data_IF_223435242627
#
_entry.id   IF_223435242627
#
_cell.length_a   1.000
_cell.length_b   1.000
_cell.length_c   1.000
_cell.angle_alpha   90.00
_cell.angle_beta   90.00
_cell.angle_gamma   90.00
#
_symmetry.space_group_name_H-M   'P 1'
#
loop_
_entity.id
_entity.type
_entity.pdbx_description
1 polymer ?
#
# COMPACT_ATOMS: atom_id res chain seq x y z
N UNK A 1 -6.50 33.46 -8.67
CA UNK A 1 -5.10 33.61 -8.02
C UNK A 1 -4.78 32.67 -7.45
N UNK A 2 -3.32 32.13 -8.42
CA UNK A 2 -2.53 31.43 -8.50
C UNK A 2 -1.34 31.84 -7.17
N UNK A 3 -1.76 31.60 -6.37
CA UNK A 3 -0.49 31.92 -5.11
C UNK A 3 -0.24 30.88 -4.77
N UNK A 4 1.39 30.51 -5.23
CA UNK A 4 2.50 29.17 -4.95
C UNK A 4 2.00 28.50 -3.50
N UNK A 5 2.50 27.04 -2.98
CA UNK A 5 2.28 26.79 -1.66
C UNK A 5 2.88 27.65 -0.99
N UNK A 6 2.20 27.76 0.23
CA UNK A 6 2.95 28.36 1.69
C UNK A 6 4.29 27.93 1.61
N UNK A 7 5.53 28.71 2.37
CA UNK A 7 6.87 28.55 2.36
C UNK A 7 6.40 26.81 3.81
N UNK A 8 5.69 27.27 4.54
CA UNK A 8 5.24 25.97 5.54
C UNK A 8 5.02 24.29 4.85
N UNK A 9 4.14 24.76 3.78
CA UNK A 9 4.01 23.52 3.27
C UNK A 9 5.29 22.76 2.01
N UNK A 10 6.06 23.98 2.08
CA UNK A 10 6.96 23.26 0.98
C UNK A 10 7.70 22.89 1.65
N UNK A 11 8.48 22.90 3.21
CA UNK A 11 9.64 22.68 4.01
C UNK A 11 8.60 21.26 4.49
N UNK A 12 7.45 21.33 4.81
CA UNK A 12 6.63 19.72 5.21
C UNK A 12 6.55 18.95 4.49
N UNK A 13 6.40 19.14 2.96
CA UNK A 13 6.82 18.12 1.89
C UNK A 13 8.47 17.74 1.96
N UNK A 14 8.77 18.39 1.75
CA UNK A 14 10.36 18.12 1.26
C UNK A 14 10.96 17.37 2.23
N UNK A 15 10.58 18.18 3.78
CA UNK A 15 10.59 16.86 5.14
C UNK A 15 10.01 15.16 4.77
N UNK A 16 8.74 15.30 4.46
CA UNK A 16 8.13 13.73 4.42
C UNK A 16 8.61 12.89 2.37
N UNK A 17 9.04 13.58 1.70
CA UNK A 17 9.77 13.75 0.54
C UNK A 17 10.93 12.89 0.78
N UNK A 18 11.71 13.64 1.64
CA UNK A 18 13.15 12.94 2.12
C UNK A 18 12.61 11.64 3.11
N UNK A 19 11.92 11.64 3.98
CA UNK A 19 11.84 10.80 4.76
C UNK A 19 11.79 9.17 3.90
N UNK A 20 10.74 9.58 2.92
CA UNK A 20 10.04 8.27 1.70
C UNK A 20 11.41 8.35 1.31
N UNK A 21 12.17 9.04 0.65
CA UNK A 21 13.44 8.65 0.09
C UNK A 21 14.48 7.85 0.57
N UNK A 22 14.56 8.03 1.81
CA UNK A 22 15.39 7.80 3.03
C UNK A 22 14.87 6.27 3.21
N UNK A 23 13.44 6.04 3.51
CA UNK A 23 12.56 4.59 3.41
C UNK A 23 13.12 3.66 2.45
N UNK A 24 12.62 4.19 1.01
CA UNK A 24 11.82 3.38 -0.07
C UNK A 24 12.83 3.68 -1.32
N UNK A 25 14.01 5.06 -1.07
CA UNK A 25 14.64 4.79 -2.27
C UNK A 25 14.13 5.80 -3.53
N UNK A 26 12.71 6.34 -3.13
CA UNK A 26 12.39 7.66 -3.88
C UNK A 26 11.45 8.69 -2.91
N UNK A 27 11.36 9.70 -3.49
CA UNK A 27 10.22 10.74 -3.11
C UNK A 27 8.80 10.44 -2.96
N UNK A 28 8.40 10.12 -2.42
CA UNK A 28 6.85 10.03 -2.85
C UNK A 28 5.48 10.67 -3.44
N UNK A 29 4.80 10.46 -4.42
CA UNK A 29 4.18 11.67 -5.34
C UNK A 29 3.28 12.42 -4.02
N UNK A 30 2.52 11.12 -3.39
CA UNK A 30 1.58 11.28 -2.55
C UNK A 30 1.68 12.19 -1.29
N UNK A 31 3.14 12.51 -1.06
CA UNK A 31 3.73 13.68 0.49
C UNK A 31 3.01 14.67 0.00
N UNK A 32 3.15 15.49 -0.82
CA UNK A 32 2.63 16.77 -1.36
C UNK A 32 0.54 17.13 -1.54
N UNK A 33 0.15 16.23 -1.56
CA UNK A 33 -1.00 16.33 -1.62
C UNK A 33 -1.57 15.88 -0.40
N UNK A 34 -0.73 14.99 0.79
CA UNK A 34 -1.35 14.65 1.77
C UNK A 34 -1.21 16.41 2.76
N UNK A 35 -0.04 16.62 2.54
CA UNK A 35 0.49 18.09 3.06
C UNK A 35 -1.20 19.22 2.77
N UNK A 36 -0.80 19.32 1.36
CA UNK A 36 -1.98 20.15 1.45
C UNK A 36 -3.40 19.31 1.59
N UNK A 37 -4.18 17.91 1.85
CA UNK A 37 -5.11 17.94 2.40
C UNK A 37 -4.90 18.34 3.72
N UNK A 38 -4.15 18.14 4.66
CA UNK A 38 -4.06 18.29 6.21
C UNK A 38 -3.56 19.18 6.69
N UNK A 39 -3.12 19.77 5.71
CA UNK A 39 -2.05 21.03 6.49
C UNK A 39 -0.76 20.85 6.61
N UNK A 40 0.72 21.71 7.11
CA UNK A 40 1.86 21.23 7.44
C UNK A 40 1.91 20.50 8.22
N UNK A 41 1.81 20.74 9.44
CA UNK A 41 1.91 20.75 10.65
C UNK A 41 1.27 19.32 10.84
N UNK A 42 -0.53 19.39 10.61
CA UNK A 42 -0.83 18.20 10.87
C UNK A 42 -0.83 17.11 10.40
N UNK A 43 -0.09 17.55 8.82
CA UNK A 43 0.36 16.01 8.19
C UNK A 43 1.96 15.48 8.64
N UNK A 44 2.63 16.18 9.15
CA UNK A 44 3.43 15.84 9.80
C UNK A 44 3.63 14.94 11.51
N UNK A 45 2.54 15.46 12.06
CA UNK A 45 2.22 14.96 13.28
C UNK A 45 1.75 13.27 13.29
N UNK A 46 0.53 13.60 12.06
CA UNK A 46 -0.03 11.79 11.24
C UNK A 46 0.70 11.25 10.88
N UNK A 47 2.03 11.60 10.40
CA UNK A 47 2.88 10.44 9.70
C UNK A 47 3.89 10.22 11.66
N UNK A 48 3.74 11.32 12.41
CA UNK A 48 4.93 11.13 13.58
C UNK A 48 3.83 10.16 14.36
N UNK A 49 2.37 9.89 14.10
CA UNK A 49 1.58 9.17 14.86
C UNK A 49 1.41 7.47 14.63
N UNK A 50 1.53 7.78 13.11
CA UNK A 50 1.01 6.21 12.49
C UNK A 50 2.02 5.52 11.93
N UNK A 51 3.24 6.13 11.65
CA UNK A 51 3.97 5.21 10.68
C UNK A 51 4.97 4.12 11.97
N UNK A 52 5.39 4.96 13.47
CA UNK A 52 5.90 3.63 14.37
C UNK A 52 5.03 2.62 14.50
N UNK A 53 3.49 2.64 14.38
CA UNK A 53 2.39 1.32 14.77
C UNK A 53 2.53 1.01 13.00
N UNK A 54 2.18 1.35 11.83
CA UNK A 54 2.84 0.44 10.98
C UNK A 54 4.32 -0.69 11.32
N UNK A 55 5.46 0.77 11.01
CA UNK A 55 6.27 -0.03 11.17
C UNK A 55 6.75 -1.64 12.19
N UNK A 56 6.06 -1.31 13.39
CA UNK A 56 5.92 -2.08 14.30
C UNK A 56 4.87 -3.39 14.06
N UNK A 57 3.95 -3.32 12.89
CA UNK A 57 3.11 -4.11 11.89
C UNK A 57 3.86 -4.95 11.12
N UNK A 58 4.31 -4.21 10.04
CA UNK A 58 5.15 -4.54 9.16
C UNK A 58 6.71 -5.35 9.87
N UNK A 59 7.37 -5.35 10.92
CA UNK A 59 7.94 -6.35 12.17
C UNK A 59 7.16 -7.84 12.39
N UNK A 60 6.08 -7.57 12.73
CA UNK A 60 5.12 -8.34 13.19
C UNK A 60 4.35 -9.57 12.29
N UNK A 61 3.90 -9.04 10.93
CA UNK A 61 3.63 -9.50 10.11
C UNK A 61 4.41 -9.92 8.84
N UNK A 62 5.26 -9.24 8.91
CA UNK A 62 6.64 -9.69 8.02
C UNK A 62 5.94 -8.49 6.37
N UNK A 63 6.89 -8.59 5.87
CA UNK A 63 6.51 -7.36 4.75
C UNK A 63 5.66 -8.31 3.45
N UNK A 64 5.59 -9.36 3.22
CA UNK A 64 5.17 -10.24 2.58
C UNK A 64 3.05 -9.63 2.93
N UNK A 65 2.96 -10.28 3.70
CA UNK A 65 1.45 -10.14 4.76
C UNK A 65 0.98 -8.96 4.78
N UNK A 66 1.65 -8.23 5.07
CA UNK A 66 1.64 -6.65 5.25
C UNK A 66 1.40 -5.51 3.97
N UNK A 67 2.04 -6.03 3.03
CA UNK A 67 1.39 -5.01 1.85
C UNK A 67 0.61 -6.05 0.74
N UNK A 68 0.38 -7.25 1.14
CA UNK A 68 -0.90 -8.07 0.86
C UNK A 68 -2.23 -7.64 1.35
N UNK A 69 -2.08 -7.05 2.30
CA UNK A 69 -3.51 -6.33 3.47
C UNK A 69 -3.39 -5.27 2.92
N UNK A 70 -2.36 -4.50 2.62
CA UNK A 70 -2.29 -2.85 2.24
C UNK A 70 -3.01 -3.00 0.66
N UNK A 71 -2.91 -3.64 0.35
CA UNK A 71 -3.14 -3.80 -1.23
C UNK A 71 -4.89 -4.32 -1.17
N UNK A 72 -5.31 -5.56 -0.37
CA UNK A 72 -6.74 -5.77 0.05
C UNK A 72 -7.41 -4.47 0.32
N UNK A 73 -7.05 -3.46 1.10
CA UNK A 73 -7.54 -2.34 2.05
C UNK A 73 -7.62 -1.07 0.91
N UNK A 74 -6.49 -0.93 0.20
CA UNK A 74 -6.65 0.08 -0.79
C UNK A 74 -7.62 -0.44 -2.30
N UNK A 75 -7.39 -1.56 -2.50
CA UNK A 75 -8.71 -2.08 -3.85
C UNK A 75 -10.27 -1.94 -3.06
N UNK A 76 -10.42 -1.97 -1.84
CA UNK A 76 -11.22 -1.91 -1.21
C UNK A 76 -11.78 -0.73 -1.32
N UNK A 77 -11.53 0.35 -1.18
CA UNK A 77 -11.23 2.03 -0.94
C UNK A 77 -11.22 2.64 -2.22
N UNK A 78 -10.81 1.51 -3.33
CA UNK A 78 -10.50 2.38 -4.74
C UNK A 78 -9.38 3.36 -5.09
N UNK A 79 -8.59 2.92 -4.45
CA UNK A 79 -7.04 3.94 -4.79
C UNK A 79 -5.92 3.19 -5.76
N UNK A 80 -6.08 3.16 -6.77
CA UNK A 80 -4.99 3.66 -7.83
C UNK A 80 -3.61 3.85 -6.97
N UNK A 81 -3.47 4.43 -6.96
CA UNK A 81 -2.08 4.80 -6.19
C UNK A 81 -1.52 3.85 -5.03
N UNK A 82 -2.11 4.10 -4.09
CA UNK A 82 -1.81 2.94 -2.87
C UNK A 82 -1.93 1.49 -3.48
N UNK A 83 -2.82 1.13 -4.18
CA UNK A 83 -3.03 -0.50 -4.60
C UNK A 83 -1.54 -0.50 -5.12
N UNK A 84 -0.81 -0.24 -6.77
CA UNK A 84 0.00 0.09 -7.18
C UNK A 84 1.19 -0.24 -6.05
N UNK A 85 1.54 0.75 -5.52
CA UNK A 85 2.76 1.05 -4.79
C UNK A 85 2.83 -0.20 -3.73
N UNK A 86 2.22 -0.72 -2.93
CA UNK A 86 2.06 -2.03 -2.25
C UNK A 86 1.49 -3.08 -2.96
N UNK A 87 1.09 -3.65 -4.21
CA UNK A 87 1.25 -4.50 -5.27
C UNK A 87 2.94 -4.81 -5.09
N UNK A 88 2.93 -3.86 -5.95
CA UNK A 88 4.53 -3.44 -6.33
C UNK A 88 5.16 -4.11 -5.61
N UNK A 89 5.73 -3.90 -4.33
CA UNK A 89 6.07 -3.86 -2.99
C UNK A 89 6.06 -5.64 -2.81
N UNK A 90 4.73 -6.42 -2.54
CA UNK A 90 4.39 -7.47 -2.21
C UNK A 90 5.06 -8.49 -3.86
N UNK A 91 5.06 -7.73 -4.65
CA UNK A 91 5.45 -8.76 -5.98
C UNK A 91 7.42 -8.78 -6.09
N UNK A 92 7.41 -7.57 -5.80
CA UNK A 92 8.79 -7.74 -5.44
C UNK A 92 9.39 -8.92 -3.93
N UNK A 93 8.53 -8.65 -2.84
CA UNK A 93 9.26 -9.57 -1.81
C UNK A 93 8.88 -10.73 -1.95
N UNK A 94 7.59 -11.24 -2.88
CA UNK A 94 7.20 -13.01 -3.19
C UNK A 94 8.31 -13.22 -4.01
N UNK A 95 8.88 -12.67 -5.17
CA UNK A 95 9.69 -13.05 -5.58
C UNK A 95 10.96 -13.53 -5.20
N UNK A 96 11.82 -12.16 -4.13
CA UNK A 96 12.35 -12.67 -3.69
C UNK A 96 12.37 -13.99 -2.72
N UNK A 97 11.49 -13.94 -1.86
CA UNK A 97 11.30 -14.87 -0.90
C UNK A 97 11.07 -16.41 -1.27
N UNK A 98 10.28 -16.37 -2.78
CA UNK A 98 9.81 -17.76 -3.29
C UNK A 98 10.68 -17.93 -4.51
N UNK A 99 11.64 -17.26 -5.23
CA UNK A 99 11.63 -17.28 -6.61
C UNK A 99 11.14 -17.44 -7.55
N UNK A 100 9.60 -16.92 -7.84
CA UNK A 100 8.94 -16.91 -8.45
C UNK A 100 7.78 -15.94 -8.85
N UNK A 101 7.10 -15.63 -9.37
CA UNK A 101 6.47 -14.36 -9.90
C UNK A 101 5.01 -15.02 -9.07
N UNK A 102 3.94 -14.29 -9.05
CA UNK A 102 2.83 -14.51 -8.10
C UNK A 102 1.83 -14.22 -9.33
N UNK A 103 0.72 -14.91 -9.50
CA UNK A 103 -0.06 -15.34 -10.62
C UNK A 103 -0.01 -14.08 -10.63
N UNK A 104 -0.85 -12.86 -10.54
CA UNK A 104 -1.58 -12.14 -10.50
C UNK A 104 -0.84 -10.99 -10.29
N UNK A 105 0.20 -9.90 -11.64
CA UNK A 105 0.70 -8.73 -11.04
C UNK A 105 0.32 -7.22 -11.15
N UNK A 106 0.86 -6.33 -10.35
CA UNK A 106 0.19 -4.91 -10.10
C UNK A 106 -0.39 -4.29 -10.85
N UNK A 107 -0.56 -4.40 -12.20
CA UNK A 107 -1.32 -3.81 -12.92
C UNK A 107 -2.46 -4.44 -13.13
N UNK A 108 -2.41 -5.97 -13.17
CA UNK A 108 -3.36 -6.59 -12.77
C UNK A 108 -4.78 -6.62 -11.87
N UNK A 109 -3.51 -6.71 -10.65
CA UNK A 109 -4.43 -6.19 -9.68
C UNK A 109 -5.13 -4.79 -9.29
N UNK A 110 -4.59 -3.68 -10.10
CA UNK A 110 -4.98 -2.14 -10.21
C UNK A 110 -5.95 -2.24 -11.00
N UNK A 111 -6.36 -3.25 -11.80
CA UNK A 111 -7.81 -3.27 -12.83
C UNK A 111 -9.11 -3.73 -11.87
N UNK A 112 -8.28 -4.52 -10.41
CA UNK A 112 -9.44 -4.61 -9.54
C UNK A 112 -10.26 -3.63 -8.96
N UNK A 113 -9.22 -2.17 -8.92
CA UNK A 113 -10.04 -0.85 -8.46
C UNK A 113 -11.61 -0.69 -9.19
N UNK A 114 -12.48 -0.68 -8.11
CA UNK A 114 -13.93 -0.30 -8.83
C UNK A 114 -14.55 -1.22 -8.79
N UNK A 115 -14.53 -2.48 -8.96
CA UNK A 115 -15.25 -3.96 -8.88
C UNK A 115 -15.83 -3.72 -7.13
N UNK A 116 -16.93 -4.69 -7.38
CA UNK A 116 -17.43 -5.05 -5.73
C UNK A 116 -16.48 -5.58 -4.72
N UNK A 117 -16.78 -5.80 -3.32
CA UNK A 117 -16.02 -6.33 -2.69
C UNK A 117 -16.08 -7.94 -3.14
N UNK A 118 -16.81 -8.73 -2.97
CA UNK A 118 -17.27 -10.41 -2.90
C UNK A 118 -16.12 -10.33 -4.28
N UNK A 119 -15.84 -9.12 -5.70
CA UNK A 119 -15.41 -9.61 -6.47
C UNK A 119 -13.87 -9.70 -6.22
N UNK A 120 -13.21 -8.44 -5.78
CA UNK A 120 -11.81 -8.29 -4.78
C UNK A 120 -11.40 -9.42 -4.19
N UNK A 121 -12.63 -10.06 -3.21
CA UNK A 121 -11.89 -11.14 -2.43
C UNK A 121 -11.91 -12.60 -3.43
N UNK A 122 -12.46 -12.62 -4.49
CA UNK A 122 -12.93 -14.22 -4.91
C UNK A 122 -11.18 -14.10 -5.88
N UNK A 123 -11.03 -12.75 -6.37
CA UNK A 123 -9.65 -12.78 -7.75
C UNK A 123 -8.47 -12.79 -6.24
N UNK A 124 -8.46 -12.12 -5.57
CA UNK A 124 -7.10 -11.92 -4.28
C UNK A 124 -7.29 -13.81 -3.58
N UNK A 125 -8.16 -14.31 -3.29
CA UNK A 125 -8.35 -15.61 -2.98
C UNK A 125 -7.78 -16.41 -3.78
N UNK A 126 -8.36 -16.77 -4.83
CA UNK A 126 -7.76 -17.37 -6.19
C UNK A 126 -5.97 -17.41 -6.27
N UNK A 127 -6.29 -15.73 -6.44
CA UNK A 127 -4.70 -16.08 -6.95
C UNK A 127 -3.84 -16.20 -5.68
N UNK A 128 -4.21 -16.36 -4.67
CA UNK A 128 -2.98 -16.66 -3.04
C UNK A 128 -3.41 -18.35 -3.21
N UNK A 129 -4.14 -18.88 -3.64
CA UNK A 129 -4.22 -20.42 -3.45
C UNK A 129 -3.55 -20.73 -5.11
N UNK A 130 -3.56 -20.18 -6.18
CA UNK A 130 -2.86 -20.84 -7.01
C UNK A 130 -0.47 -20.51 -6.33
N UNK A 131 -0.72 -19.43 -6.07
CA UNK A 131 1.11 -19.37 -5.41
C UNK A 131 1.32 -19.97 -3.72
N UNK A 132 0.17 -20.61 -3.48
CA UNK A 132 0.46 -21.56 -1.97
C UNK A 132 0.66 -21.09 -0.98
N UNK A 133 -0.64 -19.88 -1.23
CA UNK A 133 -0.59 -18.70 -0.21
C UNK A 133 -1.72 -18.39 0.88
N UNK A 134 -2.31 -19.85 1.05
CA UNK A 134 -3.54 -19.99 1.75
C UNK A 134 -3.69 -19.44 3.21
N UNK A 135 -2.26 -20.00 3.32
CA UNK A 135 -2.41 -19.45 5.12
C UNK A 135 -2.86 -17.71 4.78
N UNK A 136 -2.50 -17.19 4.38
CA UNK A 136 -2.71 -15.33 4.13
C UNK A 136 -4.32 -15.15 3.83
N UNK A 137 -5.25 -16.27 3.23
CA UNK A 137 -6.44 -16.05 3.11
C UNK A 137 -7.41 -15.59 4.35
N UNK A 138 -7.33 -15.80 5.63
CA UNK A 138 -8.15 -15.14 6.59
C UNK A 138 -7.93 -14.20 7.06
N UNK A 139 -6.46 -13.94 6.48
CA UNK A 139 -6.41 -12.24 6.87
C UNK A 139 -6.48 -11.69 6.06
N UNK A 140 -6.88 -11.52 4.83
CA UNK A 140 -7.40 -10.90 3.83
C UNK A 140 -8.61 -10.56 3.61
N UNK A 141 -9.33 -11.75 3.97
CA UNK A 141 -10.46 -11.62 4.28
C UNK A 141 -11.10 -10.60 5.47
N UNK A 142 -10.18 -11.52 6.35
CA UNK A 142 -10.95 -10.38 7.54
C UNK A 142 -10.32 -8.34 7.23
N UNK A 143 -9.39 -8.13 6.99
CA UNK A 143 -9.07 -6.75 6.39
C UNK A 143 -10.23 -6.46 5.24
N UNK A 144 -10.53 -6.91 4.72
CA UNK A 144 -11.92 -6.58 3.65
C UNK A 144 -12.85 -6.61 4.25
N UNK A 145 -13.46 -7.35 5.61
CA UNK A 145 -14.34 -7.30 6.36
C UNK A 145 -14.61 -6.25 7.27
N UNK A 146 -13.27 -5.83 7.88
CA UNK A 146 -13.12 -4.78 8.52
C UNK A 146 -13.28 -3.37 7.71
N UNK A 147 -12.59 -3.39 6.70
CA UNK A 147 -12.88 -2.43 5.32
C UNK A 147 -14.34 -1.78 5.10
N UNK A 148 -14.91 -2.84 4.75
CA UNK A 148 -16.09 -2.49 4.88
C UNK A 148 -17.42 -2.44 5.90
N UNK A 149 -17.06 -3.17 6.82
CA UNK A 149 -18.07 -3.26 8.45
C UNK A 149 -17.53 -1.91 8.71
N UNK A 150 -18.84 -1.57 9.34
CA UNK A 150 -18.83 -0.27 10.54
C UNK A 150 -19.15 -0.50 11.63
N UNK A 151 -18.03 -0.12 12.78
CA UNK A 151 -18.29 -0.60 14.38
C UNK A 151 -17.73 -2.20 14.30
N UNK A 152 -17.21 -2.73 13.76
CA UNK A 152 -16.06 -3.88 14.00
C UNK A 152 -15.27 -3.37 15.37
N UNK A 153 -15.48 -4.19 16.55
CA UNK A 153 -14.74 -3.96 17.45
C UNK A 153 -13.32 -4.77 17.60
N UNK A 154 -11.99 -4.52 17.35
CA UNK A 154 -11.25 -5.37 17.16
C UNK A 154 -10.94 -5.40 18.55
N UNK A 155 -10.78 -6.98 19.26
CA UNK A 155 -10.84 -7.66 20.19
C UNK A 155 -9.60 -8.38 20.48
N UNK A 156 -8.79 -8.72 19.36
CA UNK A 156 -7.16 -9.84 19.39
C UNK A 156 -6.26 -8.70 19.10
N UNK A 157 -4.83 -9.13 19.24
CA UNK A 157 -3.95 -7.98 18.94
C UNK A 157 -3.81 -8.03 17.48
N UNK A 158 -3.72 -9.37 16.55
CA UNK A 158 -3.63 -8.96 15.35
C UNK A 158 -5.22 -8.49 14.46
N UNK A 159 -6.16 -8.26 15.32
CA UNK A 159 -7.12 -7.69 14.60
C UNK A 159 -6.53 -5.95 14.71
N UNK A 160 -6.17 -5.75 15.78
CA UNK A 160 -5.75 -4.48 16.30
C UNK A 160 -4.63 -3.51 15.32
N UNK A 161 -4.17 -4.57 14.63
CA UNK A 161 -3.19 -4.31 13.88
C UNK A 161 -4.07 -3.83 12.26
N UNK A 162 -4.96 -5.16 11.86
CA UNK A 162 -5.19 -4.56 10.98
C UNK A 162 -6.30 -3.98 10.39
N UNK A 163 -7.19 -3.15 11.88
CA UNK A 163 -7.70 -2.07 12.02
C UNK A 163 -7.27 -0.71 12.11
N UNK A 164 -5.79 -0.77 12.47
CA UNK A 164 -5.08 0.47 12.23
C UNK A 164 -4.63 0.43 10.89
N UNK A 165 -4.22 -0.34 10.17
CA UNK A 165 -4.20 -0.33 9.00
C UNK A 165 -4.67 0.34 8.48
N UNK A 166 -6.40 -0.35 7.89
CA UNK A 166 -7.71 0.12 7.51
C UNK A 166 -7.95 1.26 7.49
N UNK A 167 -7.58 2.25 8.68
CA UNK A 167 -7.77 3.28 9.51
C UNK A 167 -6.35 4.62 8.80
N UNK A 168 -5.28 3.97 8.84
CA UNK A 168 -4.29 4.76 8.49
C UNK A 168 -4.57 5.20 6.86
N UNK A 169 -5.21 3.57 5.61
CA UNK A 169 -5.15 3.93 4.68
C UNK A 169 -6.64 4.37 3.90
N UNK A 170 -7.13 4.58 4.65
CA UNK A 170 -8.93 5.01 4.62
C UNK A 170 -8.31 7.03 4.43
N UNK A 171 -7.17 7.34 5.36
CA UNK A 171 -7.00 8.53 5.23
C UNK A 171 -6.14 9.04 3.66
N UNK A 172 -4.82 8.08 3.47
CA UNK A 172 -4.01 7.80 2.37
C UNK A 172 -4.54 7.63 0.99
N UNK A 173 -5.28 7.09 1.05
CA UNK A 173 -6.34 6.28 0.11
C UNK A 173 -7.79 7.96 -0.42
N UNK A 174 -8.03 7.73 0.26
CA UNK A 174 -9.05 9.37 0.07
C UNK A 174 -7.97 10.67 -0.38
N UNK A 175 -7.12 11.05 0.34
CA UNK A 175 -5.95 11.79 -0.30
C UNK A 175 -5.73 11.67 -1.26
N UNK A 176 -5.15 9.69 -1.96
CA UNK A 176 -4.69 9.35 -3.16
C UNK A 176 -5.52 9.63 -4.20
N UNK A 177 -6.73 9.44 -4.05
CA UNK A 177 -8.39 9.34 -4.88
C UNK A 177 -8.52 10.67 -5.07
N UNK A 178 -8.56 11.77 -3.94
CA UNK A 178 -8.87 13.24 -4.20
C UNK A 178 -8.13 13.75 -5.29
N UNK A 179 -6.71 13.67 -4.79
CA UNK A 179 -5.75 14.18 -5.49
C UNK A 179 -5.20 13.41 -7.20
N UNK A 180 -5.37 12.11 -7.26
CA UNK A 180 -5.35 11.61 -8.39
C UNK A 180 -3.98 11.50 -8.48
N UNK A 181 -3.17 10.87 -7.89
CA UNK A 181 -1.79 10.89 -7.64
C UNK A 181 -1.49 9.48 -8.35
N UNK A 182 -0.98 10.07 -9.56
CA UNK A 182 -0.54 8.78 -10.47
C UNK A 182 0.36 7.45 -9.81
N UNK A 183 0.46 6.53 -9.95
CA UNK A 183 1.03 5.21 -9.46
C UNK A 183 2.64 5.51 -9.53
N UNK A 184 3.60 5.18 -8.78
CA UNK A 184 4.63 5.55 -9.02
C UNK A 184 5.78 4.63 -8.55
N UNK A 185 6.52 3.95 -7.82
CA UNK A 185 7.51 2.85 -7.48
C UNK A 185 6.63 2.04 -5.56
N UNK A 186 7.73 0.93 -5.58
CA UNK A 186 7.24 -0.24 -4.87
C UNK A 186 7.50 0.85 -3.45
N UNK A 187 6.38 0.83 -2.30
CA UNK A 187 6.38 1.61 -1.24
C UNK A 187 7.17 0.63 0.16
N UNK A 188 8.14 -0.15 -0.17
CA UNK A 188 8.68 -0.84 0.82
C UNK A 188 10.79 -0.79 0.77
N UNK A 189 11.13 -0.85 1.67
CA UNK A 189 12.78 -0.56 1.37
C UNK A 189 13.31 -1.33 0.43
N UNK A 190 12.82 -2.76 -0.07
CA UNK A 190 12.88 -3.58 -1.49
C UNK A 190 13.10 -2.97 -2.48
N UNK A 191 12.32 -1.56 -2.54
CA UNK A 191 12.55 -0.99 -3.96
C UNK A 191 14.09 0.00 -4.33
N UNK A 192 14.76 -0.74 -3.20
CA UNK A 192 15.84 0.02 -3.47
C UNK A 192 17.03 -1.40 -4.36
N UNK A 193 16.21 -2.92 -4.64
CA UNK A 193 16.67 -3.44 -5.07
C UNK A 193 16.74 -3.72 -6.67
N UNK A 194 17.50 -2.47 -7.25
CA UNK A 194 17.71 -2.11 -8.76
C UNK A 194 17.59 -3.44 -9.51
N UNK A 195 18.73 -4.50 -8.66
CA UNK A 195 18.61 -5.95 -10.02
C UNK A 195 17.53 -6.90 -9.77
N UNK A 196 16.84 -7.43 -8.59
CA UNK A 196 15.37 -7.82 -7.89
C UNK A 196 14.32 -7.21 -8.97
N UNK A 197 14.59 -5.75 -9.13
CA UNK A 197 13.70 -4.72 -10.01
C UNK A 197 13.27 -5.31 -11.95
N UNK A 198 14.77 -5.38 -12.17
CA UNK A 198 15.42 -5.86 -13.12
C UNK A 198 14.64 -7.36 -13.52
N UNK A 199 15.28 -8.01 -12.80
CA UNK A 199 15.34 -9.34 -12.61
C UNK A 199 13.09 -9.51 -12.57
N UNK A 200 12.45 -8.88 -11.86
CA UNK A 200 10.86 -8.90 -12.72
C UNK A 200 10.27 -8.13 -12.94
N UNK A 201 10.90 -7.23 -13.61
CA UNK A 201 10.57 -6.67 -14.99
C UNK A 201 11.08 -7.83 -16.69
N UNK A 202 11.71 -8.60 -16.09
CA UNK A 202 12.07 -9.22 -17.41
C UNK A 202 11.24 -10.85 -17.08
N UNK A 203 11.14 -10.96 -15.88
CA UNK A 203 9.98 -12.21 -15.91
C UNK A 203 8.66 -12.11 -16.53
N UNK A 204 8.49 -10.56 -16.16
CA UNK A 204 7.22 -10.43 -16.55
C UNK A 204 6.80 -10.06 -17.91
N UNK A 205 7.41 -9.80 -18.60
CA UNK A 205 7.66 -9.55 -20.15
C UNK A 205 7.47 -10.81 -20.49
N UNK A 206 8.33 -11.61 -20.13
CA UNK A 206 8.63 -13.19 -20.49
C UNK A 206 7.06 -13.63 -20.65
N UNK A 207 5.91 -13.29 -19.91
CA UNK A 207 5.06 -14.25 -19.35
C UNK A 207 3.42 -13.36 -20.01
N UNK A 208 3.99 -12.65 -21.18
CA UNK A 208 2.84 -11.77 -21.87
C UNK A 208 1.75 -10.72 -20.73
N UNK A 209 2.68 -10.58 -19.23
CA UNK A 209 1.54 -9.45 -18.91
C UNK A 209 2.64 -8.95 -18.04
#
# INVERSE_FOLDING_TARGET
MTGGPSPSRRVATAVLEGAGTRLWGFPPQLMAPIVRELGPLRALGWFVRNMPRYERTLAALGGLRTHLLCVAISLINGCPYCTYGHAYAFQLIHLHERGCLFPLGERAMGELCGLAPASIRHELVDALRRAGLEAEVPAVERVIELSIGHGLRPTAPNDVRLAHLVRMFAVLNSVGIKSRTAPDEAHDPINKNSALKQLYAGLRAATGT
#
